data_IF_995228120540
#
_entry.id   IF_995228120540
#
_cell.length_a   1.000
_cell.length_b   1.000
_cell.length_c   1.000
_cell.angle_alpha   90.00
_cell.angle_beta   90.00
_cell.angle_gamma   90.00
#
_symmetry.space_group_name_H-M   'P 1'
#
loop_
_entity.id
_entity.type
_entity.pdbx_description
1 polymer ?
#
# COMPACT_ATOMS: atom_id res chain seq x y z
N UNK A 1 9.30 30.61 12.94
CA UNK A 1 8.88 31.46 11.62
C UNK A 1 9.16 32.17 10.92
N UNK A 2 10.25 32.67 11.24
CA UNK A 2 10.72 34.04 10.41
C UNK A 2 11.95 33.03 9.11
N UNK A 3 12.21 32.20 9.53
CA UNK A 3 13.09 31.47 8.62
C UNK A 3 12.73 30.74 7.67
N UNK A 4 11.18 30.33 7.97
CA UNK A 4 10.27 29.60 7.05
C UNK A 4 9.70 30.44 6.07
N UNK A 5 9.31 31.88 6.29
CA UNK A 5 9.25 33.11 5.64
C UNK A 5 10.19 33.42 4.54
N UNK A 6 11.39 33.25 4.54
CA UNK A 6 12.03 33.51 3.36
C UNK A 6 12.70 32.53 2.63
N UNK A 7 12.49 31.39 2.70
CA UNK A 7 12.83 30.32 1.44
C UNK A 7 11.76 29.92 0.35
N UNK A 8 12.09 29.97 -0.92
CA UNK A 8 11.06 30.04 -1.42
C UNK A 8 9.85 28.77 -1.49
N UNK A 9 10.29 27.92 -0.80
CA UNK A 9 9.37 26.47 -0.79
C UNK A 9 8.44 27.01 0.30
N UNK A 10 8.42 28.00 0.80
CA UNK A 10 7.37 28.54 2.01
C UNK A 10 6.02 29.11 1.50
N UNK A 11 5.85 28.52 0.47
CA UNK A 11 3.94 29.10 0.03
C UNK A 11 3.25 28.56 1.02
N UNK A 12 2.96 29.56 1.82
CA UNK A 12 2.11 29.21 2.89
C UNK A 12 0.53 29.55 3.07
N UNK A 13 0.06 29.68 1.32
CA UNK A 13 -0.81 29.94 1.15
C UNK A 13 -2.44 28.65 1.32
N UNK A 14 -3.43 28.97 1.88
CA UNK A 14 -3.91 27.80 1.76
C UNK A 14 -4.77 27.54 0.50
N UNK A 15 -5.37 26.27 0.41
CA UNK A 15 -5.25 25.36 -1.01
C UNK A 15 -6.79 25.79 -1.57
N UNK A 16 -6.82 26.72 -2.60
CA UNK A 16 -7.92 27.33 -3.03
C UNK A 16 -7.68 27.28 -5.01
N UNK A 17 -8.42 26.02 -5.28
CA UNK A 17 -9.87 25.83 -4.71
C UNK A 17 -9.61 24.69 -3.63
N UNK A 18 -10.46 23.97 -2.58
CA UNK A 18 -9.93 22.54 -2.58
C UNK A 18 -10.61 21.94 -3.32
N UNK A 19 -9.65 21.59 -3.32
CA UNK A 19 -9.70 19.69 -4.68
C UNK A 19 -9.82 18.75 -3.43
N UNK A 20 -10.96 17.95 -4.00
CA UNK A 20 -11.21 16.28 -2.76
C UNK A 20 -10.42 15.27 -3.76
N UNK A 21 -10.38 15.53 -5.13
CA UNK A 21 -9.72 14.56 -5.62
C UNK A 21 -8.40 15.17 -6.66
N UNK A 22 -7.34 15.40 -6.41
CA UNK A 22 -6.51 15.66 -7.07
C UNK A 22 -5.51 15.17 -8.32
N UNK A 23 -5.45 13.76 -7.64
CA UNK A 23 -5.36 12.56 -8.53
C UNK A 23 -6.16 11.65 -8.91
N UNK A 24 -6.35 10.87 -10.63
CA UNK A 24 -7.22 9.81 -10.02
C UNK A 24 -7.13 8.69 -9.19
N UNK A 25 -8.48 8.40 -8.95
CA UNK A 25 -7.73 7.19 -7.86
C UNK A 25 -7.67 5.89 -8.30
N UNK A 26 -7.59 6.10 -9.64
CA UNK A 26 -6.89 4.20 -10.14
C UNK A 26 -5.25 4.27 -10.18
N UNK A 27 -4.67 5.77 -10.56
CA UNK A 27 -3.24 6.00 -10.40
C UNK A 27 -2.79 5.88 -9.39
N UNK A 28 -3.97 6.59 -8.31
CA UNK A 28 -3.14 6.43 -7.14
C UNK A 28 -3.18 4.89 -6.84
N UNK A 29 -3.96 4.05 -6.73
CA UNK A 29 -3.90 2.68 -6.09
C UNK A 29 -2.66 1.78 -7.34
N UNK A 30 -2.54 2.55 -8.62
CA UNK A 30 -1.50 1.79 -8.86
C UNK A 30 -0.05 1.60 -8.52
N UNK A 31 0.29 2.96 -7.62
CA UNK A 31 1.29 3.11 -6.79
C UNK A 31 1.74 1.66 -5.65
N UNK A 32 0.82 1.20 -5.76
CA UNK A 32 1.04 -0.69 -4.54
C UNK A 32 1.55 -1.74 -5.58
N UNK A 33 1.50 -1.26 -6.95
CA UNK A 33 1.88 -2.31 -7.55
C UNK A 33 3.42 -2.42 -7.74
N UNK A 34 4.32 -3.43 -8.10
CA UNK A 34 5.85 -3.24 -7.87
C UNK A 34 6.38 -2.83 -8.92
N UNK A 35 7.43 -1.98 -8.50
CA UNK A 35 8.24 -1.58 -9.25
C UNK A 35 7.10 -0.18 -10.19
N UNK A 36 6.19 0.28 -9.81
CA UNK A 36 5.73 1.63 -9.97
C UNK A 36 6.46 2.67 -9.61
N UNK A 37 6.68 3.57 -10.89
CA UNK A 37 7.60 4.67 -10.50
C UNK A 37 6.65 5.81 -9.76
N UNK A 38 7.48 6.37 -8.99
CA UNK A 38 7.24 7.40 -7.91
C UNK A 38 7.34 8.64 -9.39
N UNK A 39 6.19 9.32 -9.83
CA UNK A 39 6.55 10.93 -10.53
C UNK A 39 6.58 11.88 -9.41
N UNK A 40 8.01 12.33 -9.88
CA UNK A 40 8.65 13.44 -8.50
C UNK A 40 8.12 14.63 -9.55
N UNK A 41 8.30 14.69 -10.94
CA UNK A 41 8.02 15.50 -11.59
C UNK A 41 6.79 16.42 -11.48
N UNK A 42 5.85 15.52 -11.72
CA UNK A 42 4.12 16.04 -11.66
C UNK A 42 3.88 16.20 -10.32
N UNK A 43 3.66 17.08 -9.58
CA UNK A 43 2.74 17.38 -8.37
C UNK A 43 1.97 16.37 -7.51
N UNK A 44 1.42 15.94 -8.41
CA UNK A 44 0.10 15.55 -8.26
C UNK A 44 -0.06 13.71 -8.27
N UNK A 45 1.28 12.94 -8.25
CA UNK A 45 1.51 11.17 -8.04
C UNK A 45 2.54 10.95 -7.12
N UNK A 46 3.17 11.81 -6.46
CA UNK A 46 3.93 11.09 -5.93
C UNK A 46 4.33 10.67 -4.55
N UNK A 47 3.20 9.49 -4.53
CA UNK A 47 3.15 8.62 -3.63
C UNK A 47 4.21 6.86 -3.85
N UNK A 48 4.88 7.16 -3.00
CA UNK A 48 5.86 6.14 -2.44
C UNK A 48 5.03 4.85 -1.54
N UNK A 49 4.03 4.10 -2.05
CA UNK A 49 3.22 3.50 -1.03
C UNK A 49 3.52 2.15 -1.09
N UNK A 50 4.81 1.36 -2.15
CA UNK A 50 4.50 0.14 -2.38
C UNK A 50 5.05 -0.33 -0.65
N UNK A 51 4.76 -1.27 0.25
CA UNK A 51 5.52 -1.89 1.04
C UNK A 51 5.38 -3.67 0.75
N UNK A 52 5.31 -4.15 0.02
CA UNK A 52 5.60 -5.40 -0.89
C UNK A 52 4.09 -6.03 -0.79
N UNK A 53 4.33 -6.25 -2.07
CA UNK A 53 2.82 -7.09 -2.73
C UNK A 53 1.75 -8.15 -1.66
N UNK A 54 2.46 -8.98 -0.55
CA UNK A 54 1.97 -9.52 0.33
C UNK A 54 1.52 -8.64 1.48
N UNK A 55 1.89 -8.10 1.29
CA UNK A 55 1.34 -6.48 2.54
C UNK A 55 -0.26 -6.48 2.10
N UNK A 56 -1.03 -6.35 0.73
CA UNK A 56 -1.94 -6.23 0.17
C UNK A 56 -2.86 -7.75 0.96
N UNK A 57 -2.18 -8.86 0.90
CA UNK A 57 -3.38 -9.81 1.00
C UNK A 57 -3.02 -9.84 2.73
N UNK A 58 -2.30 -9.23 3.34
CA UNK A 58 -2.51 -9.52 4.72
C UNK A 58 -3.20 -8.67 5.45
N UNK A 59 -2.79 -7.44 4.73
CA UNK A 59 -3.94 -6.66 5.36
C UNK A 59 -6.04 -6.21 5.34
N UNK A 60 -5.70 -6.89 4.11
CA UNK A 60 -7.04 -7.45 3.38
C UNK A 60 -7.50 -8.88 4.91
N UNK A 61 -6.93 -9.90 4.91
CA UNK A 61 -6.81 -10.93 6.08
C UNK A 61 -6.72 -10.14 7.44
N UNK A 62 -6.50 -8.83 7.88
CA UNK A 62 -6.50 -7.95 8.86
C UNK A 62 -8.02 -8.26 9.34
N UNK A 63 -8.69 -7.13 7.92
CA UNK A 63 -9.90 -6.81 8.09
C UNK A 63 -10.87 -8.30 8.13
N UNK A 64 -10.63 -9.22 7.90
CA UNK A 64 -11.34 -10.54 8.73
C UNK A 64 -11.12 -11.40 9.96
N UNK A 65 -9.92 -11.07 10.37
CA UNK A 65 -9.59 -11.31 11.78
C UNK A 65 -9.93 -10.89 12.71
N UNK A 66 -11.15 -11.69 13.29
CA UNK A 66 -12.06 -11.92 14.28
C UNK A 66 -11.35 -11.85 15.53
N UNK A 67 -9.68 -12.21 15.94
CA UNK A 67 -8.71 -12.61 16.74
C UNK A 67 -8.73 -11.21 17.18
N UNK A 68 -8.61 -9.77 16.26
CA UNK A 68 -9.02 -8.75 16.78
C UNK A 68 -9.84 -8.33 17.25
N UNK A 69 -9.58 -7.16 18.30
CA UNK A 69 -10.65 -6.26 19.10
C UNK A 69 -11.50 -5.55 17.84
N UNK A 70 -12.51 -6.07 17.85
CA UNK A 70 -13.42 -5.04 16.34
C UNK A 70 -13.13 -3.51 16.80
N UNK A 71 -13.01 -2.78 17.78
CA UNK A 71 -12.38 -1.11 18.24
C UNK A 71 -11.08 -0.80 17.44
N UNK A 72 -10.40 -1.98 17.85
CA UNK A 72 -8.82 -1.60 17.07
C UNK A 72 -8.90 -1.43 15.61
N UNK A 73 -9.79 -2.77 15.09
CA UNK A 73 -9.75 -3.24 13.29
C UNK A 73 -10.39 -2.12 12.96
N UNK A 74 -11.40 -1.39 13.46
CA UNK A 74 -11.86 -0.12 12.88
C UNK A 74 -10.78 1.07 12.83
N UNK A 75 -10.59 1.15 14.49
CA UNK A 75 -9.37 2.36 14.36
C UNK A 75 -8.22 2.59 13.43
N UNK A 76 -7.87 1.46 13.52
CA UNK A 76 -6.62 1.04 12.29
C UNK A 76 -6.85 1.32 10.79
N UNK A 77 -8.06 0.55 10.40
CA UNK A 77 -8.74 0.98 9.19
C UNK A 77 -9.40 2.54 8.97
N UNK A 78 -9.89 2.85 9.83
CA UNK A 78 -10.11 4.41 9.78
C UNK A 78 -9.02 5.34 9.20
N UNK A 79 -7.89 5.42 10.20
CA UNK A 79 -6.22 6.10 10.38
C UNK A 79 -6.23 5.38 9.10
N UNK A 80 -6.13 4.22 8.46
CA UNK A 80 -5.46 3.77 7.05
C UNK A 80 -6.00 4.73 5.93
N UNK A 81 -7.56 4.36 5.87
CA UNK A 81 -8.24 5.22 5.06
C UNK A 81 -8.75 6.54 4.80
N UNK A 82 -8.30 7.45 6.23
CA UNK A 82 -7.90 8.87 6.42
C UNK A 82 -6.28 8.93 5.62
N UNK A 83 -4.94 8.37 5.61
CA UNK A 83 -4.11 8.56 5.79
C UNK A 83 -4.24 8.66 3.86
N UNK A 84 -4.65 7.44 3.69
CA UNK A 84 -5.10 7.30 2.12
C UNK A 84 -5.71 8.31 1.23
N UNK A 85 -6.73 9.03 1.90
CA UNK A 85 -7.47 9.93 1.26
C UNK A 85 -6.69 11.32 1.69
N UNK A 86 -5.75 11.50 2.49
CA UNK A 86 -5.02 12.10 2.69
C UNK A 86 -3.97 12.06 1.38
N UNK A 87 -3.55 11.48 0.17
CA UNK A 87 -2.51 11.91 -0.84
C UNK A 87 -3.61 12.42 -1.78
N UNK A 88 -4.98 12.09 -1.71
CA UNK A 88 -5.93 12.58 -2.77
C UNK A 88 -6.50 14.39 -2.53
N UNK A 89 -6.71 14.00 -1.41
CA UNK A 89 -7.46 15.81 -0.54
C UNK A 89 -6.39 16.86 -0.53
N UNK A 90 -6.18 18.04 -1.06
CA UNK A 90 -5.34 18.98 -0.87
C UNK A 90 -5.27 19.65 0.34
N UNK A 91 -6.56 19.61 1.44
CA UNK A 91 -6.09 20.37 2.13
C UNK A 91 -5.76 19.35 3.41
N UNK A 92 -5.79 17.85 3.18
CA UNK A 92 -5.08 17.39 4.12
C UNK A 92 -3.67 17.00 4.12
N UNK A 93 -3.57 17.14 2.58
CA UNK A 93 -1.96 17.22 2.47
C UNK A 93 -1.19 18.17 2.78
N UNK A 94 -1.88 19.20 2.68
CA UNK A 94 -1.56 20.72 3.19
C UNK A 94 -1.19 20.48 4.91
N UNK A 95 -2.08 19.65 5.46
CA UNK A 95 -2.22 19.74 7.01
C UNK A 95 -1.07 18.74 7.36
N UNK A 96 -0.93 17.59 6.36
CA UNK A 96 0.62 16.85 6.56
C UNK A 96 1.92 17.39 6.35
N UNK A 97 1.77 18.02 5.52
CA UNK A 97 3.01 19.21 5.20
C UNK A 97 3.02 20.22 6.15
N UNK A 98 2.72 20.32 7.48
CA UNK A 98 2.84 21.04 8.53
C UNK A 98 2.56 22.58 7.89
N UNK A 99 1.49 22.46 6.91
CA UNK A 99 0.59 23.68 6.76
C UNK A 99 1.33 24.66 5.70
N UNK A 100 1.17 23.65 4.62
CA UNK A 100 2.94 24.66 3.59
C UNK A 100 2.02 23.73 2.74
N UNK A 101 2.31 24.40 1.13
CA UNK A 101 1.84 23.60 -0.09
C UNK A 101 3.15 22.40 -0.24
N UNK A 102 3.11 21.64 -0.71
CA UNK A 102 4.28 20.70 -1.19
C UNK A 102 5.24 21.30 -2.17
N UNK A 103 6.68 21.39 -1.94
CA UNK A 103 7.42 21.76 -2.88
C UNK A 103 8.35 20.55 -2.88
N UNK A 104 8.66 19.85 -4.50
CA UNK A 104 9.59 19.29 -4.76
C UNK A 104 9.35 17.21 -4.34
N UNK A 105 8.97 17.06 -2.83
CA UNK A 105 8.89 15.85 -3.06
C UNK A 105 7.00 15.77 -2.31
N UNK A 106 6.40 14.89 -3.15
CA UNK A 106 5.17 14.88 -2.78
C UNK A 106 4.97 13.79 -1.57
N UNK A 107 3.88 13.87 -0.61
CA UNK A 107 3.56 12.93 0.12
C UNK A 107 4.59 12.18 1.00
N UNK A 108 5.47 13.12 1.87
CA UNK A 108 6.50 12.31 2.35
C UNK A 108 5.99 12.04 3.01
N UNK A 109 4.35 12.09 4.02
CA UNK A 109 4.07 11.20 5.15
C UNK A 109 3.70 9.82 4.56
N UNK A 110 4.22 9.32 3.77
CA UNK A 110 3.45 7.93 3.33
C UNK A 110 4.01 6.70 3.89
N UNK A 111 5.58 7.21 4.25
CA UNK A 111 6.04 5.85 5.69
C UNK A 111 5.05 5.99 6.69
N UNK A 112 4.20 6.52 7.18
CA UNK A 112 3.19 6.32 8.01
C UNK A 112 2.23 5.72 8.30
N UNK A 113 1.52 5.76 6.67
CA UNK A 113 0.60 4.83 6.08
C UNK A 113 1.15 3.26 6.04
N UNK A 114 3.21 3.17 5.28
CA UNK A 114 3.43 1.95 4.86
C UNK A 114 3.45 1.33 6.30
N UNK A 115 4.05 2.45 7.39
CA UNK A 115 4.39 1.31 8.55
C UNK A 115 2.74 1.23 9.09
N UNK A 116 2.10 1.86 9.35
CA UNK A 116 0.51 1.14 9.47
C UNK A 116 0.27 0.28 8.93
N UNK A 117 0.19 -0.32 7.33
CA UNK A 117 0.06 -1.02 6.49
C UNK A 117 0.67 -2.97 7.16
N UNK A 118 1.78 -2.62 7.77
CA UNK A 118 2.92 -3.23 8.03
C UNK A 118 2.34 -3.92 9.36
N UNK A 119 1.86 -2.82 9.99
CA UNK A 119 1.76 -3.35 11.74
C UNK A 119 0.89 -4.00 11.94
N UNK A 120 -0.53 -3.75 10.37
CA UNK A 120 -1.76 -4.43 10.46
C UNK A 120 -1.61 -5.93 9.77
N UNK A 121 -0.19 -5.99 9.03
CA UNK A 121 0.36 -7.12 8.08
C UNK A 121 0.77 -7.86 8.97
N UNK A 122 1.27 -7.11 10.56
CA UNK A 122 2.12 -8.15 11.06
C UNK A 122 1.29 -9.03 12.29
N UNK A 123 0.14 -8.37 12.62
CA UNK A 123 -1.25 -8.66 13.30
C UNK A 123 -1.37 -9.86 12.67
N UNK A 124 -2.15 -9.74 11.44
CA UNK A 124 -2.73 -10.65 10.18
C UNK A 124 -1.62 -11.99 10.15
N UNK A 125 -0.28 -11.92 10.62
CA UNK A 125 0.70 -12.46 10.17
C UNK A 125 1.06 -13.57 11.43
N UNK A 126 0.59 -13.19 12.19
CA UNK A 126 0.56 -13.99 13.89
C UNK A 126 -0.73 -14.89 14.29
N UNK A 127 -1.69 -14.22 13.16
CA UNK A 127 -3.38 -15.19 13.19
C UNK A 127 -3.11 -16.09 11.90
N UNK A 128 -2.11 -16.45 11.50
CA UNK A 128 -2.29 -16.88 10.16
C UNK A 128 -2.51 -18.15 10.16
N UNK A 129 -2.42 -19.04 11.24
CA UNK A 129 -3.01 -20.55 11.38
C UNK A 129 -4.23 -20.67 11.96
N UNK A 130 -5.26 -19.37 12.16
CA UNK A 130 -6.43 -19.85 12.78
C UNK A 130 -7.33 -19.15 11.23
N UNK A 131 -7.04 -18.54 10.54
CA UNK A 131 -8.04 -18.08 9.22
C UNK A 131 -8.37 -19.54 8.55
N UNK A 132 -9.58 -19.23 8.18
CA UNK A 132 -10.55 -20.17 7.50
C UNK A 132 -9.57 -20.24 5.51
N UNK A 133 -9.72 -21.38 5.13
CA UNK A 133 -9.28 -21.23 3.48
C UNK A 133 -10.18 -20.09 2.67
N UNK A 134 -11.41 -20.00 3.27
CA UNK A 134 -12.25 -19.04 2.26
C UNK A 134 -11.54 -17.46 2.29
N UNK A 135 -11.20 -17.23 3.77
CA UNK A 135 -10.68 -15.73 4.16
C UNK A 135 -9.36 -15.45 3.39
N UNK A 136 -8.12 -16.94 3.24
CA UNK A 136 -7.56 -16.47 2.27
C UNK A 136 -7.39 -16.48 1.21
N UNK A 137 -8.63 -16.87 0.18
CA UNK A 137 -8.76 -16.92 -0.58
C UNK A 137 -9.23 -15.47 -1.09
N UNK A 138 -10.45 -14.97 0.15
CA UNK A 138 -10.89 -13.89 -0.73
C UNK A 138 -10.10 -12.40 -0.51
N UNK A 139 -8.91 -12.63 0.51
CA UNK A 139 -7.66 -11.90 0.91
C UNK A 139 -7.00 -11.95 -0.24
N UNK A 140 -6.86 -12.92 -0.92
CA UNK A 140 -5.88 -13.03 -2.41
C UNK A 140 -6.93 -12.21 -3.42
N UNK A 141 -8.18 -13.04 -3.61
CA UNK A 141 -8.85 -12.25 -5.00
C UNK A 141 -9.35 -11.00 -5.14
N UNK A 142 -9.07 -10.16 -3.58
CA UNK A 142 -9.32 -8.37 -3.79
C UNK A 142 -8.05 -7.52 -4.11
N UNK A 143 -7.08 -8.04 -3.74
CA UNK A 143 -6.21 -7.33 -4.88
C UNK A 143 -5.48 -7.82 -5.94
N UNK A 144 -5.60 -9.11 -6.03
CA UNK A 144 -5.29 -9.60 -7.72
C UNK A 144 -6.71 -8.99 -8.72
N UNK A 145 -7.72 -8.59 -8.35
CA UNK A 145 -9.01 -7.96 -8.81
C UNK A 145 -8.76 -6.53 -9.35
N UNK A 146 -7.77 -6.10 -8.48
CA UNK A 146 -7.50 -4.78 -8.74
C UNK A 146 -6.14 -4.40 -9.18
N UNK A 147 -5.31 -5.09 -9.19
CA UNK A 147 -4.02 -5.80 -9.95
C UNK A 147 -4.63 -6.13 -11.53
N UNK A 148 -5.05 -7.01 -11.73
CA UNK A 148 -6.01 -7.36 -12.73
C UNK A 148 -6.70 -5.91 -13.68
N UNK A 149 -7.45 -5.02 -12.94
CA UNK A 149 -8.18 -4.27 -13.43
C UNK A 149 -7.12 -2.93 -13.50
N UNK A 150 -6.18 -2.44 -13.15
CA UNK A 150 -5.10 -1.73 -13.20
C UNK A 150 -4.38 -2.03 -14.81
N UNK A 151 -4.05 -3.53 -15.08
CA UNK A 151 -2.90 -3.56 -15.93
C UNK A 151 -4.26 -3.99 -17.31
N UNK A 152 -5.88 -3.69 -17.24
CA UNK A 152 -6.40 -3.92 -18.58
C UNK A 152 -7.24 -2.31 -18.58
N UNK A 153 -7.05 -1.48 -17.77
CA UNK A 153 -7.39 -0.26 -18.07
C UNK A 153 -6.23 0.79 -18.21
N UNK A 154 -5.16 0.30 -18.18
CA UNK A 154 -3.74 1.16 -18.40
C UNK A 154 -3.85 2.21 -17.51
N UNK A 155 -3.83 2.00 -16.30
CA UNK A 155 -4.09 2.96 -15.45
C UNK A 155 -2.44 3.69 -14.89
N UNK A 156 -1.79 2.82 -14.59
CA UNK A 156 0.02 3.03 -14.64
C UNK A 156 0.81 3.68 -16.02
N UNK A 157 1.89 4.30 -15.83
CA UNK A 157 2.67 4.94 -16.48
C UNK A 157 3.91 3.13 -17.13
N UNK A 158 3.58 2.58 -16.27
CA UNK A 158 4.30 1.24 -16.71
C UNK A 158 3.95 0.31 -17.67
N UNK A 159 4.85 -0.32 -18.41
CA UNK A 159 4.30 -1.39 -19.15
C UNK A 159 3.53 -2.43 -18.61
N UNK A 160 3.17 -3.40 -19.40
CA UNK A 160 1.82 -4.42 -18.73
C UNK A 160 2.73 -5.69 -17.81
N UNK A 161 3.77 -5.69 -18.07
CA UNK A 161 5.13 -6.42 -17.54
C UNK A 161 4.80 -6.34 -15.89
N UNK A 162 4.81 -5.29 -15.28
CA UNK A 162 4.98 -4.88 -14.46
C UNK A 162 3.97 -5.71 -13.52
N UNK A 163 3.01 -5.01 -13.72
CA UNK A 163 1.58 -5.77 -13.53
C UNK A 163 1.57 -7.12 -13.18
N UNK A 164 2.31 -8.23 -14.58
CA UNK A 164 2.10 -9.18 -14.45
C UNK A 164 2.73 -10.00 -13.27
N UNK A 165 3.82 -9.48 -12.98
CA UNK A 165 4.83 -9.55 -12.14
C UNK A 165 4.33 -9.80 -10.39
N UNK A 166 3.45 -8.36 -10.54
CA UNK A 166 2.76 -8.00 -9.62
C UNK A 166 1.61 -9.06 -9.11
N UNK A 167 0.73 -9.37 -10.11
CA UNK A 167 0.08 -10.48 -10.41
C UNK A 167 0.52 -11.51 -10.09
N UNK A 168 1.65 -12.11 -10.35
CA UNK A 168 2.32 -13.38 -10.41
C UNK A 168 2.55 -13.63 -8.78
N UNK A 169 3.04 -12.58 -8.27
CA UNK A 169 3.55 -12.30 -6.90
C UNK A 169 2.55 -12.91 -5.87
N UNK A 170 1.34 -12.69 -6.23
CA UNK A 170 0.07 -12.14 -5.63
C UNK A 170 -0.35 -13.64 -5.79
N UNK A 171 -0.17 -14.51 -6.65
CA UNK A 171 -0.91 -15.90 -6.91
C UNK A 171 0.20 -16.37 -6.00
N UNK A 172 1.54 -16.53 -6.17
CA UNK A 172 2.68 -16.94 -5.29
C UNK A 172 2.66 -17.50 -3.86
N UNK A 173 2.68 -15.90 -3.23
CA UNK A 173 1.86 -16.03 -1.63
C UNK A 173 0.62 -16.22 -1.32
N UNK A 174 -0.19 -16.08 -2.41
CA UNK A 174 -1.98 -16.79 -2.17
C UNK A 174 -1.46 -18.09 -2.37
N UNK A 175 -0.78 -18.87 -2.71
CA UNK A 175 -0.81 -20.31 -2.97
C UNK A 175 -0.23 -21.01 -1.99
N UNK A 176 0.92 -20.16 -1.33
CA UNK A 176 1.81 -20.65 -0.61
C UNK A 176 0.89 -20.39 1.10
N UNK A 177 0.06 -19.51 1.54
CA UNK A 177 -0.90 -19.77 2.00
C UNK A 177 -2.01 -20.86 2.24
N UNK A 178 -2.45 -20.86 0.93
CA UNK A 178 -3.20 -21.85 0.83
C UNK A 178 -2.54 -23.19 1.15
N UNK A 179 -1.70 -23.72 0.87
CA UNK A 179 -1.10 -24.77 1.12
C UNK A 179 -0.64 -24.88 2.06
N UNK A 180 -0.13 -24.19 3.14
CA UNK A 180 -0.11 -23.91 4.37
C UNK A 180 -1.73 -24.40 5.48
N UNK A 181 -2.47 -23.60 4.32
CA UNK A 181 -4.32 -23.30 5.38
C UNK A 181 -4.64 -24.87 5.48
N UNK A 182 -3.97 -25.49 3.86
CA UNK A 182 -4.60 -27.31 3.58
C UNK A 182 -4.08 -28.13 4.37
N UNK A 183 -3.00 -27.54 5.75
CA UNK A 183 -2.18 -28.83 6.45
C UNK A 183 -0.87 -29.63 5.09
N UNK A 184 -0.79 -29.05 4.06
CA UNK A 184 -0.05 -29.70 3.20
C UNK A 184 1.62 -28.94 3.68
N UNK A 185 2.03 -28.40 4.13
CA UNK A 185 2.79 -27.49 4.22
C UNK A 185 3.35 -27.02 5.97
N UNK A 186 4.69 -27.61 6.29
CA UNK A 186 4.93 -27.43 7.74
C UNK A 186 5.18 -26.06 8.19
N UNK A 187 4.86 -25.51 8.74
CA UNK A 187 5.13 -24.19 9.73
C UNK A 187 6.28 -23.71 9.25
N UNK A 188 7.19 -24.50 9.83
CA UNK A 188 8.60 -23.84 9.34
C UNK A 188 9.20 -23.49 8.09
N UNK A 189 8.42 -24.59 7.19
CA UNK A 189 8.61 -24.58 5.51
C UNK A 189 7.99 -23.31 5.23
N UNK A 190 6.60 -22.77 5.81
CA UNK A 190 6.24 -22.01 5.05
C UNK A 190 7.04 -20.66 5.92
N UNK A 191 7.04 -20.66 6.28
CA UNK A 191 7.66 -19.16 7.15
C UNK A 191 9.30 -19.03 6.13
N UNK A 192 10.17 -20.07 6.16
CA UNK A 192 11.17 -19.63 5.58
C UNK A 192 10.71 -19.66 3.90
N UNK A 193 9.88 -20.00 3.48
CA UNK A 193 9.75 -19.89 1.83
C UNK A 193 9.19 -18.05 2.12
N UNK A 194 8.04 -17.70 2.54
CA UNK A 194 7.33 -16.55 2.94
C UNK A 194 8.60 -15.79 3.34
N UNK A 195 9.31 -15.79 4.01
CA UNK A 195 10.68 -14.75 4.02
C UNK A 195 11.69 -14.92 3.24
N UNK A 196 12.01 -15.88 2.40
CA UNK A 196 12.23 -15.58 0.92
C UNK A 196 11.93 -15.16 0.20
N UNK A 197 10.66 -15.35 0.01
CA UNK A 197 10.13 -14.46 -1.17
C UNK A 197 9.82 -13.44 -0.88
N UNK A 198 9.62 -12.69 0.24
CA UNK A 198 9.46 -11.39 0.73
C UNK A 198 11.21 -10.34 0.39
N UNK A 199 12.23 -11.16 0.86
CA UNK A 199 13.54 -10.92 0.71
C UNK A 199 13.72 -10.97 -0.74
N UNK A 200 13.77 -11.92 -1.46
CA UNK A 200 13.76 -11.68 -2.79
C UNK A 200 12.76 -10.57 -3.70
N UNK A 201 11.58 -10.64 -3.57
CA UNK A 201 11.06 -9.47 -3.92
C UNK A 201 11.59 -7.99 -3.51
N UNK A 202 12.00 -7.87 -2.10
CA UNK A 202 12.57 -6.40 -1.68
C UNK A 202 13.73 -6.07 -2.31
N UNK A 203 14.39 -7.31 -2.22
CA UNK A 203 15.93 -6.90 -3.77
C UNK A 203 15.58 -6.37 -4.41
N UNK A 204 14.40 -7.21 -5.71
CA UNK A 204 14.25 -7.17 -6.70
C UNK A 204 13.75 -5.59 -7.05
N UNK A 205 12.93 -4.91 -5.79
CA UNK A 205 12.19 -3.87 -5.67
C UNK A 205 13.62 -2.63 -5.54
N UNK A 206 14.45 -3.09 -5.11
CA UNK A 206 15.68 -2.25 -4.78
C UNK A 206 16.37 -1.69 -6.00
N UNK A 207 16.52 -2.64 -6.77
CA UNK A 207 17.51 -2.99 -7.87
C UNK A 207 17.02 -2.53 -8.96
N UNK A 208 15.28 -2.63 -9.35
CA UNK A 208 14.61 -2.04 -10.56
C UNK A 208 13.45 -0.92 -9.88
N UNK A 209 13.11 -0.97 -9.02
CA UNK A 209 11.92 0.54 -8.44
C UNK A 209 13.27 1.54 -8.18
#
# INVERSE_FOLDING_TARGET
YVALGVTESAENSFPSPIKLFVNNLSQLTSQFAFCEPINIADDQIGVNAFCGTVTLILAVLYLLDKNIKLRERIAKTALLVLLYASFDVNVLNYIWHGFHVQNGLPNRFAFIYIFLMLTMAFDAWRHMHKFKVWQVLLAMAAPLAFAIYSAVTGLGERELYTYGITIGLLILYGMAMLIYRLGKMHREVFRSLFFFLAAVEMVSYAIFG
#
